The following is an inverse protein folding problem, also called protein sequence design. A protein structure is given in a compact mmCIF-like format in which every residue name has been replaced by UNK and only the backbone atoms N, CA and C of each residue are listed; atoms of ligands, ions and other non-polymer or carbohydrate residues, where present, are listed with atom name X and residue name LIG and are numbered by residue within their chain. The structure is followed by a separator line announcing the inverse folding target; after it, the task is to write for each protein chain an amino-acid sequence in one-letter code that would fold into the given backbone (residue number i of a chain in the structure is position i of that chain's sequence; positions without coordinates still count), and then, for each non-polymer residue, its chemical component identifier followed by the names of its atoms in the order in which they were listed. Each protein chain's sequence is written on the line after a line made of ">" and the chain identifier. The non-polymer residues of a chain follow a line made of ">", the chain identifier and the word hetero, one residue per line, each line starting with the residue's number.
data_IF_413046747786
#
_entry.id   IF_413046747786
#
_cell.length_a   1.000
_cell.length_b   1.000
_cell.length_c   1.000
_cell.angle_alpha   90.00
_cell.angle_beta   90.00
_cell.angle_gamma   90.00
#
_symmetry.space_group_name_H-M   'P 1'
#
loop_
_entity.id
_entity.type
_entity.pdbx_description
1 polymer ?
#
# COMPACT_ATOMS: atom_id res chain seq x y z
N UNK A 1 -10.22 -15.81 0.81
CA UNK A 1 -9.72 -14.80 2.52
C UNK A 1 -8.50 -13.92 1.61
N UNK A 2 -7.46 -14.34 0.63
CA UNK A 2 -6.87 -13.14 -0.03
C UNK A 2 -7.61 -12.24 -0.88
N UNK A 3 -8.15 -12.75 -1.84
CA UNK A 3 -9.28 -11.89 -2.61
C UNK A 3 -9.76 -10.89 -2.00
N UNK A 4 -10.17 -10.83 -0.66
CA UNK A 4 -10.85 -10.10 -0.48
C UNK A 4 -10.63 -8.64 0.30
N UNK A 5 -9.21 -8.77 1.05
CA UNK A 5 -8.16 -8.59 1.64
C UNK A 5 -7.70 -7.76 0.31
N UNK A 6 -6.99 -7.92 -0.83
CA UNK A 6 -6.52 -7.19 -1.82
C UNK A 6 -7.45 -6.30 -2.47
N UNK A 7 -8.89 -6.75 -1.95
CA UNK A 7 -9.62 -5.42 -2.37
C UNK A 7 -9.87 -4.59 -2.12
N UNK A 8 -9.56 -4.90 -0.49
CA UNK A 8 -9.96 -3.29 0.43
C UNK A 8 -8.44 -2.70 0.32
N UNK A 9 -7.05 -3.37 0.05
CA UNK A 9 -6.09 -2.58 -0.10
C UNK A 9 -6.33 -1.67 -0.90
N UNK A 10 -6.93 -2.20 -2.58
CA UNK A 10 -6.86 -1.06 -3.32
C UNK A 10 -7.92 -0.27 -3.36
N UNK A 11 -9.03 -0.28 -2.73
CA UNK A 11 -9.51 0.34 -2.13
C UNK A 11 -9.21 1.90 -1.39
N UNK A 12 -8.67 1.38 -0.45
CA UNK A 12 -7.71 2.14 0.27
C UNK A 12 -6.67 3.34 -0.22
N UNK A 13 -5.91 2.20 -1.02
CA UNK A 13 -5.00 3.74 -1.61
C UNK A 13 -5.84 3.99 -2.67
N UNK A 14 -7.23 3.68 -3.74
CA UNK A 14 -7.62 4.37 -4.59
C UNK A 14 -8.27 5.37 -3.78
N UNK A 15 -8.78 5.25 -2.76
CA UNK A 15 -9.55 6.80 -1.73
C UNK A 15 -8.25 7.48 -1.63
N UNK A 16 -7.38 7.20 -1.33
CA UNK A 16 -5.95 8.31 -0.84
C UNK A 16 -5.63 8.76 -2.29
N UNK A 17 -5.82 8.44 -3.42
CA UNK A 17 -4.98 9.05 -4.97
C UNK A 17 -6.61 10.14 -4.88
N UNK A 18 -7.54 9.69 -4.92
CA UNK A 18 -8.86 10.75 -5.05
C UNK A 18 -8.79 11.76 -4.63
N UNK A 19 -8.03 12.11 -2.96
CA UNK A 19 -8.19 13.23 -2.20
C UNK A 19 -7.43 14.20 -3.34
N UNK A 20 -6.89 14.15 -4.04
CA UNK A 20 -5.56 14.87 -5.15
C UNK A 20 -6.20 15.91 -5.60
N UNK A 21 -6.41 17.22 -5.04
CA UNK A 21 -7.23 18.63 -5.45
C UNK A 21 -6.14 19.52 -6.05
N UNK A 22 -6.35 19.63 -7.28
CA UNK A 22 -5.23 20.74 -8.29
C UNK A 22 -4.26 20.44 -8.90
N UNK A 23 -3.60 19.32 -8.26
CA UNK A 23 -2.16 19.25 -9.02
C UNK A 23 -1.58 17.75 -8.90
N UNK A 24 -2.50 17.16 -8.53
CA UNK A 24 -2.37 15.11 -8.76
C UNK A 24 -1.59 14.90 -7.78
N UNK A 25 -0.85 15.22 -6.76
CA UNK A 25 0.12 14.18 -5.55
C UNK A 25 -0.28 14.71 -4.36
N UNK A 26 -0.45 13.59 -3.94
CA UNK A 26 -0.81 12.88 -2.68
C UNK A 26 1.18 13.24 -2.34
N UNK A 27 1.67 13.92 -1.78
CA UNK A 27 3.27 14.31 -0.81
C UNK A 27 3.60 13.16 -0.31
N UNK A 28 2.30 12.20 0.51
CA UNK A 28 3.41 11.21 1.52
C UNK A 28 1.77 10.37 1.60
N UNK A 29 2.36 9.06 1.90
CA UNK A 29 1.66 7.77 1.91
C UNK A 29 2.04 6.85 3.54
N UNK A 30 1.55 7.09 4.26
CA UNK A 30 2.05 6.28 5.55
C UNK A 30 1.49 5.09 5.34
N UNK A 31 2.20 4.26 5.39
CA UNK A 31 1.50 2.44 5.60
C UNK A 31 2.16 1.92 6.99
N UNK A 32 1.91 0.74 7.32
CA UNK A 32 2.09 -0.04 8.37
C UNK A 32 1.79 -1.77 8.29
N UNK A 33 2.48 -2.47 9.02
CA UNK A 33 1.78 -4.13 8.80
C UNK A 33 0.89 -4.16 9.39
N UNK A 34 -0.83 -3.69 8.40
CA UNK A 34 -1.90 -3.75 8.92
C UNK A 34 -2.14 -4.98 9.41
N UNK A 35 -2.84 -5.26 10.43
CA UNK A 35 -3.42 -6.73 10.59
C UNK A 35 -2.30 -7.84 11.14
N UNK A 36 -1.29 -7.45 11.28
CA UNK A 36 -0.34 -8.90 11.73
C UNK A 36 -0.35 -8.93 13.04
N UNK A 37 -0.78 -7.73 13.95
CA UNK A 37 -1.08 -8.07 15.38
C UNK A 37 -2.23 -8.72 16.00
N UNK A 38 -3.23 -8.17 16.24
CA UNK A 38 -4.55 -8.40 16.61
C UNK A 38 -5.22 -9.66 15.71
N UNK A 39 -5.08 -8.98 14.68
CA UNK A 39 -5.28 -10.62 13.49
C UNK A 39 -4.49 -11.58 12.97
N UNK A 40 -3.50 -11.49 13.59
CA UNK A 40 -2.78 -12.95 13.07
C UNK A 40 -2.83 -12.88 11.68
N UNK A 41 -1.85 -11.46 10.74
CA UNK A 41 -1.71 -12.21 9.35
C UNK A 41 -0.15 -11.98 9.18
N UNK A 42 0.21 -12.92 8.02
CA UNK A 42 1.61 -12.91 8.54
C UNK A 42 2.00 -11.61 7.28
N UNK A 43 3.13 -11.20 8.37
CA UNK A 43 3.88 -10.10 7.61
C UNK A 43 3.97 -10.37 6.33
N UNK A 44 4.44 -11.01 5.59
CA UNK A 44 5.23 -11.81 4.49
C UNK A 44 3.56 -11.56 3.58
N UNK A 45 2.94 -11.95 3.63
CA UNK A 45 1.65 -11.46 3.19
C UNK A 45 1.08 -10.58 3.25
N UNK A 46 0.92 -9.79 3.74
CA UNK A 46 0.97 -8.23 3.85
C UNK A 46 1.85 -7.62 2.96
N UNK A 47 2.85 -7.72 3.00
CA UNK A 47 4.15 -7.12 2.26
C UNK A 47 3.46 -7.39 0.82
N UNK A 48 3.64 -8.54 0.42
CA UNK A 48 3.26 -9.07 -1.03
C UNK A 48 2.17 -8.18 -1.34
N UNK A 49 1.18 -8.58 -0.96
CA UNK A 49 -0.04 -7.88 -1.20
C UNK A 49 0.14 -5.93 -1.34
N UNK A 50 0.74 -5.41 -0.19
CA UNK A 50 1.54 -4.19 -0.66
C UNK A 50 2.09 -3.63 -2.01
N UNK A 51 3.06 -4.65 -2.13
CA UNK A 51 4.01 -4.45 -3.31
C UNK A 51 3.24 -5.05 -4.61
N UNK A 52 2.38 -5.58 -4.62
CA UNK A 52 1.09 -6.08 -5.63
C UNK A 52 0.45 -4.65 -6.30
N UNK A 53 -0.11 -4.09 -4.93
CA UNK A 53 -0.92 -2.82 -5.06
C UNK A 53 -0.29 -1.52 -5.46
N UNK A 54 0.77 -0.91 -4.84
CA UNK A 54 1.64 -0.18 -5.48
C UNK A 54 2.38 -0.37 -6.67
N UNK A 55 2.80 -1.88 -7.36
CA UNK A 55 3.10 -1.84 -8.44
C UNK A 55 2.34 -2.12 -9.33
N UNK A 56 0.40 -2.19 -8.98
CA UNK A 56 -0.77 -2.53 -9.89
C UNK A 56 -1.16 -1.26 -10.26
N UNK A 57 -1.71 -0.79 -11.45
CA UNK A 57 -2.46 0.52 -12.37
C UNK A 57 -3.48 0.74 -11.15
N UNK A 58 -3.86 1.90 -10.91
CA UNK A 58 -5.23 2.43 -10.32
C UNK A 58 -5.85 2.36 -11.67
N UNK A 59 -7.37 2.33 -11.71
CA UNK A 59 -8.18 2.42 -12.66
C UNK A 59 -8.51 3.38 -13.82
N UNK A 60 -8.30 3.01 -15.18
CA UNK A 60 -7.47 4.51 -15.75
C UNK A 60 -6.22 4.89 -15.62
N UNK A 61 -5.54 4.63 -15.07
CA UNK A 61 -3.90 4.90 -15.06
C UNK A 61 -3.21 4.01 -16.00
N UNK A 62 -1.76 5.20 -16.56
CA UNK A 62 -1.21 4.05 -17.41
C UNK A 62 -0.39 3.77 -16.23
N UNK A 63 0.08 4.65 -15.21
CA UNK A 63 0.88 4.16 -14.24
C UNK A 63 0.88 3.41 -13.17
N UNK A 64 1.94 3.20 -12.56
CA UNK A 64 1.66 2.11 -11.30
C UNK A 64 1.47 3.18 -10.44
N UNK A 65 0.31 2.84 -9.32
CA UNK A 65 -0.20 3.40 -8.21
C UNK A 65 1.10 4.09 -7.44
N UNK A 66 2.24 3.47 -6.90
CA UNK A 66 3.64 3.75 -6.44
C UNK A 66 3.23 5.46 -6.99
N UNK A 67 3.40 5.82 -7.91
CA UNK A 67 4.26 7.15 -8.88
C UNK A 67 2.45 7.91 -8.56
N UNK A 68 1.66 7.56 -7.78
CA UNK A 68 0.57 9.18 -7.64
C UNK A 68 1.25 9.59 -6.07
N UNK A 69 2.15 8.52 -5.50
CA UNK A 69 2.54 9.77 -4.44
C UNK A 69 4.01 9.81 -4.15
N UNK A 70 4.53 11.12 -3.88
CA UNK A 70 5.52 11.28 -3.99
C UNK A 70 6.26 10.70 -2.74
N UNK A 71 6.03 9.92 -1.91
CA UNK A 71 6.70 9.40 -0.79
C UNK A 71 5.51 8.37 -0.07
N UNK A 72 6.29 7.10 -0.06
CA UNK A 72 5.78 6.23 0.61
C UNK A 72 6.02 5.40 1.61
N UNK A 73 6.28 5.94 3.06
CA UNK A 73 6.64 5.11 4.36
C UNK A 73 5.78 4.08 5.02
N UNK A 74 6.59 2.81 5.21
CA UNK A 74 6.57 2.19 6.09
C UNK A 74 6.56 2.22 7.26
N UNK A 75 5.76 2.51 8.73
CA UNK A 75 5.82 2.51 9.84
C UNK A 75 5.64 1.76 10.63
N UNK A 76 6.22 1.72 11.29
CA UNK A 76 5.76 0.68 12.83
C UNK A 76 7.01 0.84 14.03
N UNK A 77 6.02 -0.18 14.97
CA UNK A 77 7.36 0.12 16.69
C UNK A 77 7.54 -1.51 16.39
N UNK A 78 6.98 -2.63 15.45
CA UNK A 78 7.98 -3.57 15.38
C UNK A 78 8.97 -3.78 14.13
N UNK A 79 9.73 -4.95 14.08
CA UNK A 79 10.61 -5.12 13.31
C UNK A 79 10.18 -5.03 11.34
N UNK A 80 10.24 -4.33 10.44
CA UNK A 80 9.96 -3.91 9.33
C UNK A 80 11.14 -4.86 7.77
N UNK A 81 11.99 -5.92 8.79
CA UNK A 81 13.23 -6.32 7.97
C UNK A 81 12.49 -6.98 6.61
N UNK A 82 11.19 -7.47 6.88
CA UNK A 82 10.28 -8.59 5.47
C UNK A 82 9.98 -7.56 5.01
N UNK A 83 9.11 -6.87 5.36
CA UNK A 83 8.52 -5.33 4.40
C UNK A 83 9.82 -5.03 3.58
N UNK A 84 10.54 -4.62 3.98
CA UNK A 84 11.83 -3.93 3.08
C UNK A 84 12.82 -4.63 2.13
N UNK A 85 12.59 -6.12 2.34
CA UNK A 85 12.67 -7.42 1.44
C UNK A 85 11.87 -6.97 0.17
N UNK A 86 10.73 -7.09 0.42
CA UNK A 86 10.19 -7.25 -0.86
C UNK A 86 9.58 -6.11 -1.43
N UNK A 87 10.29 -5.11 -0.69
CA UNK A 87 9.51 -3.48 -1.24
C UNK A 87 10.50 -2.77 -2.21
N UNK A 88 11.83 -3.32 -1.75
CA UNK A 88 12.59 -2.65 -2.49
C UNK A 88 12.47 -2.97 -4.00
#
# INVERSE_FOLDING_TARGET
>A
MRTRTLQKFRAIIASAVANTEGSGKNTYLLLGPIGTGAFGNSEKMIAQLFNEVLNGSLMGSIEAIRYAFEQIWFVSTDNLDIFRQILQ
#
